data_IF_674541035090
#
_entry.id   IF_674541035090
#
_cell.length_a   1.000
_cell.length_b   1.000
_cell.length_c   1.000
_cell.angle_alpha   90.00
_cell.angle_beta   90.00
_cell.angle_gamma   90.00
#
_symmetry.space_group_name_H-M   'P 1'
#
loop_
_entity.id
_entity.type
_entity.pdbx_description
1 polymer ?
#
# COMPACT_ATOMS: atom_id res chain seq x y z
N UNK A 1 9.64 -5.85 24.60
CA UNK A 1 9.15 -6.82 23.73
C UNK A 1 8.63 -6.32 22.30
N UNK A 2 9.03 -6.14 21.50
CA UNK A 2 8.72 -6.14 20.20
C UNK A 2 7.56 -7.11 19.97
N UNK A 3 6.68 -6.36 19.06
CA UNK A 3 5.77 -7.11 18.13
C UNK A 3 5.86 -7.56 16.74
N UNK A 4 5.71 -8.00 16.14
CA UNK A 4 5.34 -7.84 14.65
C UNK A 4 4.40 -6.95 13.78
N UNK A 5 4.74 -6.26 12.87
CA UNK A 5 3.58 -5.74 12.06
C UNK A 5 2.28 -6.72 11.87
N UNK A 6 1.22 -6.56 11.57
CA UNK A 6 0.17 -7.43 11.08
C UNK A 6 0.32 -7.19 9.50
N UNK A 7 0.15 -8.10 9.05
CA UNK A 7 -0.32 -8.29 7.51
C UNK A 7 -0.82 -7.14 6.62
N UNK A 8 -0.03 -5.93 5.83
CA UNK A 8 -1.03 -4.96 5.65
C UNK A 8 -1.84 -5.32 4.32
N UNK A 9 -3.08 -4.64 5.02
CA UNK A 9 -4.03 -4.67 3.80
C UNK A 9 -4.28 -3.41 2.84
N UNK A 10 -4.51 -3.69 1.17
CA UNK A 10 -4.91 -2.72 0.50
C UNK A 10 -6.25 -2.64 0.35
N UNK A 11 -6.81 -1.76 0.07
CA UNK A 11 -8.10 -1.51 -0.10
C UNK A 11 -8.36 0.00 -1.31
N UNK A 12 -9.05 -0.05 -1.82
CA UNK A 12 -9.48 0.91 -2.73
C UNK A 12 -10.08 1.87 -1.85
N UNK A 13 -10.49 3.48 -2.12
CA UNK A 13 -11.26 4.85 -1.77
C UNK A 13 -12.46 4.01 -0.80
N UNK A 14 -13.04 3.37 -1.91
CA UNK A 14 -14.37 2.86 -1.25
C UNK A 14 -14.45 1.67 0.01
N UNK A 15 -13.20 1.26 -0.21
CA UNK A 15 -12.83 0.25 1.47
C UNK A 15 -12.80 -0.89 1.06
N UNK A 16 -12.68 -1.25 -0.23
CA UNK A 16 -12.99 -2.58 -0.88
C UNK A 16 -11.16 -3.29 -0.52
N UNK A 17 -11.28 -4.50 -0.23
CA UNK A 17 -10.27 -5.23 -0.45
C UNK A 17 -9.56 -5.39 -1.21
N UNK A 18 -8.41 -4.83 -1.91
CA UNK A 18 -7.68 -5.64 -3.36
C UNK A 18 -6.73 -6.75 -2.91
N UNK A 19 -6.80 -7.10 -3.81
CA UNK A 19 -5.69 -8.57 -3.70
C UNK A 19 -5.61 -8.71 -5.63
N UNK A 20 -4.29 -9.15 -5.84
CA UNK A 20 -3.90 -9.47 -7.00
C UNK A 20 -3.50 -8.16 -7.96
N UNK A 21 -4.41 -8.62 -9.64
CA UNK A 21 -4.55 -7.75 -10.30
C UNK A 21 -5.34 -6.82 -10.60
N UNK A 22 -5.39 -5.53 -10.62
CA UNK A 22 -6.10 -4.57 -10.58
C UNK A 22 -6.30 -4.01 -12.45
N UNK A 23 -8.00 -4.07 -13.17
CA UNK A 23 -7.65 -4.29 -14.10
C UNK A 23 -9.22 -3.33 -14.55
N UNK A 24 -9.68 -2.36 -13.36
CA UNK A 24 -10.58 -1.34 -13.45
C UNK A 24 -10.26 0.01 -13.45
N UNK A 25 -8.47 0.28 -13.99
CA UNK A 25 -8.26 1.68 -14.67
C UNK A 25 -8.08 1.62 -15.64
N UNK A 26 -7.80 3.30 -16.20
CA UNK A 26 -7.59 3.04 -17.19
C UNK A 26 -6.26 4.58 -17.25
N UNK A 27 -5.62 4.15 -18.86
CA UNK A 27 -4.18 5.07 -19.01
C UNK A 27 -5.21 6.71 -18.86
N UNK A 28 -4.14 7.63 -17.99
CA UNK A 28 -4.82 8.56 -17.39
C UNK A 28 -5.78 8.79 -16.14
N UNK A 29 -6.17 7.67 -15.78
CA UNK A 29 -7.19 7.55 -14.56
C UNK A 29 -6.41 7.87 -13.14
N UNK A 30 -7.09 8.54 -12.45
CA UNK A 30 -6.53 8.82 -10.84
C UNK A 30 -6.71 7.27 -9.96
N UNK A 31 -5.48 6.86 -9.50
CA UNK A 31 -6.21 5.46 -8.86
C UNK A 31 -5.64 6.03 -7.30
N UNK A 32 -7.00 5.15 -6.20
CA UNK A 32 -6.39 5.91 -4.86
C UNK A 32 -6.21 4.17 -4.17
N UNK A 33 -5.38 4.26 -3.67
CA UNK A 33 -5.01 2.97 -2.70
C UNK A 33 -4.81 3.03 -1.14
N UNK A 34 -5.26 2.52 -0.49
CA UNK A 34 -5.29 2.53 1.09
C UNK A 34 -4.53 1.20 1.93
N UNK A 35 -3.49 1.44 2.57
CA UNK A 35 -2.68 0.20 3.39
C UNK A 35 -3.10 0.75 4.81
N UNK A 36 -3.47 -0.22 5.11
CA UNK A 36 -3.69 -0.44 6.69
C UNK A 36 -3.21 -1.44 7.39
N UNK A 37 -2.43 -1.64 8.30
CA UNK A 37 -1.47 -2.43 9.28
C UNK A 37 -2.28 -2.49 10.54
N UNK A 38 -2.58 -3.49 10.60
CA UNK A 38 -2.76 -3.55 12.68
C UNK A 38 -1.79 -4.12 13.78
N UNK A 39 -1.49 -3.74 14.37
CA UNK A 39 -0.74 -4.28 15.30
C UNK A 39 0.59 -3.51 15.48
N UNK A 40 2.06 -4.45 15.48
CA UNK A 40 3.08 -4.14 15.58
C UNK A 40 2.91 -3.26 17.46
N UNK A 41 4.45 -3.12 18.12
CA UNK A 41 4.72 -2.50 19.05
C UNK A 41 6.50 -2.78 18.75
N UNK A 42 7.23 -1.15 18.38
CA UNK A 42 6.22 -0.09 18.04
C UNK A 42 5.59 0.11 17.07
N UNK A 43 4.21 0.98 17.07
CA UNK A 43 3.77 0.90 15.66
C UNK A 43 4.43 1.36 14.17
N UNK A 44 4.22 -0.08 13.27
CA UNK A 44 5.30 -0.10 12.45
C UNK A 44 5.05 0.96 11.20
N UNK A 45 5.87 1.43 10.64
CA UNK A 45 6.00 2.53 9.65
C UNK A 45 5.56 1.86 8.33
N UNK A 46 4.08 2.65 7.39
CA UNK A 46 3.83 1.92 6.47
C UNK A 46 4.57 2.58 4.90
N UNK A 47 4.81 1.64 3.98
CA UNK A 47 5.61 2.80 2.49
C UNK A 47 4.80 2.05 1.52
N UNK A 48 4.32 2.94 0.86
CA UNK A 48 4.63 2.48 -0.41
C UNK A 48 5.45 1.92 -1.48
N UNK A 49 6.07 1.22 -2.48
CA UNK A 49 6.68 0.85 -3.10
C UNK A 49 6.38 0.64 -4.90
N UNK A 50 6.81 0.67 -5.51
CA UNK A 50 6.56 0.41 -7.58
C UNK A 50 7.86 -0.39 -7.20
N UNK A 51 7.63 -1.68 -7.74
CA UNK A 51 8.96 -2.32 -7.35
C UNK A 51 9.96 -2.24 -6.77
N UNK A 52 11.12 -1.72 -6.84
CA UNK A 52 12.28 -1.17 -6.69
C UNK A 52 12.29 0.10 -5.81
N UNK A 53 11.47 0.81 -6.38
CA UNK A 53 11.57 2.58 -6.04
C UNK A 53 10.02 2.79 -4.72
N UNK A 54 10.39 3.55 -4.33
CA UNK A 54 9.71 4.32 -3.67
C UNK A 54 8.50 5.14 -3.50
N UNK A 55 7.49 5.17 -3.96
CA UNK A 55 6.45 5.88 -4.29
C UNK A 55 5.84 6.69 -2.91
N UNK A 56 5.93 6.59 -1.40
CA UNK A 56 5.25 7.28 -0.56
C UNK A 56 5.64 6.76 0.86
N UNK A 57 6.31 7.37 1.50
CA UNK A 57 6.30 6.71 2.90
C UNK A 57 5.82 7.67 4.16
N UNK A 58 4.54 8.63 3.30
CA UNK A 58 3.52 9.22 4.71
C UNK A 58 2.44 8.44 5.08
N UNK A 59 2.91 8.02 6.33
CA UNK A 59 1.52 7.09 7.19
C UNK A 59 0.92 8.32 7.98
N UNK A 60 -0.17 7.69 9.07
CA UNK A 60 -0.54 8.38 10.20
C UNK A 60 -1.14 6.72 11.00
N UNK A 61 -0.32 7.22 12.34
CA UNK A 61 -0.75 6.37 13.10
C UNK A 61 -1.74 6.49 13.97
N UNK A 62 -3.02 5.42 13.71
CA UNK A 62 -4.16 5.60 14.22
C UNK A 62 -4.17 4.92 15.86
N UNK A 63 -3.92 5.91 17.05
CA UNK A 63 -3.50 5.76 18.12
C UNK A 63 -4.75 4.55 19.14
N UNK A 64 -5.75 4.99 18.77
CA UNK A 64 -7.17 4.97 18.87
C UNK A 64 -7.29 2.91 19.03
N UNK A 65 -6.75 2.63 17.57
CA UNK A 65 -7.33 0.72 17.08
C UNK A 65 -5.56 0.51 16.89
N UNK A 66 -4.65 0.89 17.01
CA UNK A 66 -3.34 0.63 17.16
C UNK A 66 -3.18 0.27 15.20
N UNK A 67 -4.04 0.66 15.13
CA UNK A 67 -4.19 0.49 13.29
C UNK A 67 -3.19 2.00 12.94
N UNK A 68 -2.38 1.71 11.81
CA UNK A 68 -1.49 2.29 10.32
C UNK A 68 -2.42 2.48 9.59
N UNK A 69 -2.41 3.71 8.71
CA UNK A 69 -2.73 3.73 7.91
C UNK A 69 -2.28 4.46 6.32
N UNK A 70 -1.95 4.39 5.43
CA UNK A 70 -0.86 4.96 4.42
C UNK A 70 -1.61 5.05 3.10
N UNK A 71 -2.32 6.49 2.79
CA UNK A 71 -3.43 6.69 1.52
C UNK A 71 -2.31 7.01 0.02
N UNK A 72 -2.49 6.40 -0.62
CA UNK A 72 -1.99 6.38 -1.60
C UNK A 72 -2.73 6.80 -2.90
N UNK A 73 -2.46 8.25 -3.45
CA UNK A 73 -3.01 8.81 -4.32
C UNK A 73 -1.78 9.25 -5.85
N UNK A 74 -2.59 8.29 -6.46
CA UNK A 74 -1.38 8.65 -8.47
C UNK A 74 -2.02 8.68 -9.09
N UNK A 75 -2.22 10.34 -9.23
CA UNK A 75 -2.45 11.61 -10.40
C UNK A 75 -2.15 10.91 -11.72
N UNK A 76 -2.76 11.01 -12.62
CA UNK A 76 -2.76 10.15 -13.71
C UNK A 76 -2.13 8.26 -14.38
N UNK A 77 -2.34 8.03 -13.98
CA UNK A 77 -2.23 6.46 -14.39
C UNK A 77 -1.14 6.52 -15.53
N UNK A 78 -0.10 6.01 -16.36
CA UNK A 78 0.43 6.34 -17.30
C UNK A 78 0.68 5.32 -17.66
N UNK A 79 0.88 4.83 -19.18
CA UNK A 79 1.38 3.27 -19.62
C UNK A 79 2.52 2.33 -19.23
N UNK A 80 3.65 3.77 -18.45
CA UNK A 80 5.00 2.93 -17.82
C UNK A 80 4.22 2.02 -16.34
N UNK A 81 2.56 2.66 -15.98
CA UNK A 81 2.49 1.91 -15.01
C UNK A 81 1.48 0.41 -15.02
N UNK A 82 1.76 -0.20 -16.49
CA UNK A 82 1.29 -0.94 -16.81
C UNK A 82 1.80 -2.32 -16.37
N UNK A 83 1.53 -3.21 -15.49
CA UNK A 83 1.91 -4.38 -14.84
C UNK A 83 2.73 -3.92 -14.55
N UNK A 84 2.70 -2.89 -13.28
CA UNK A 84 3.25 -2.26 -11.90
C UNK A 84 2.83 -2.74 -10.79
N UNK A 85 3.89 -3.81 -10.37
CA UNK A 85 3.41 -4.21 -8.93
C UNK A 85 3.79 -3.03 -7.66
N UNK A 86 2.43 -2.74 -7.13
CA UNK A 86 2.15 -1.60 -6.26
C UNK A 86 2.05 -2.81 -4.63
N UNK A 87 3.69 -2.35 -3.88
CA UNK A 87 3.63 -3.32 -2.77
C UNK A 87 3.66 -2.08 -1.62
N UNK A 88 2.81 -2.59 -0.32
CA UNK A 88 2.25 -1.46 0.63
C UNK A 88 3.45 -2.61 1.81
N UNK A 89 4.54 -1.93 2.41
CA UNK A 89 5.40 -2.59 3.25
C UNK A 89 4.96 -1.81 4.69
N UNK A 90 4.71 -2.82 5.28
CA UNK A 90 4.45 -2.25 6.89
C UNK A 90 6.18 -2.72 8.27
N UNK A 91 6.67 -1.85 7.96
CA UNK A 91 8.33 -1.99 8.51
C UNK A 91 8.07 -1.59 10.29
N UNK A 92 8.55 -2.40 11.19
CA UNK A 92 8.43 -2.21 12.98
C UNK A 92 9.74 -2.18 13.32
N UNK A 93 10.75 -0.29 12.23
CA UNK A 93 11.94 -0.24 12.76
C UNK A 93 13.32 -1.35 12.83
N UNK A 94 13.32 -2.21 11.83
CA UNK A 94 13.73 -3.54 11.21
C UNK A 94 13.95 -4.34 12.80
N UNK A 95 13.04 -4.46 13.49
CA UNK A 95 13.15 -5.39 14.42
C UNK A 95 12.20 -6.97 14.33
N UNK A 96 11.66 -6.91 13.39
CA UNK A 96 10.97 -7.94 12.82
C UNK A 96 11.04 -8.02 11.13
N UNK A 97 10.90 -9.01 10.29
CA UNK A 97 10.78 -9.15 8.46
C UNK A 97 9.58 -7.93 8.21
N UNK A 98 9.45 -7.32 7.65
CA UNK A 98 8.72 -5.89 7.16
C UNK A 98 7.59 -7.11 6.69
N UNK A 99 6.19 -6.81 6.74
CA UNK A 99 4.87 -7.43 6.02
C UNK A 99 4.59 -6.46 5.33
N UNK A 100 4.91 -7.37 4.04
CA UNK A 100 4.37 -6.84 2.45
C UNK A 100 3.10 -7.61 2.03
N UNK A 101 2.31 -6.41 0.75
CA UNK A 101 0.92 -6.80 0.40
C UNK A 101 1.11 -6.34 -0.53
N UNK A 102 1.34 -6.82 -2.05
CA UNK A 102 1.32 -6.55 -3.39
C UNK A 102 -0.06 -6.76 -4.33
N UNK A 103 -0.39 -5.37 -4.99
CA UNK A 103 -1.25 -5.56 -6.06
C UNK A 103 -0.22 -5.50 -7.50
N UNK A 104 -0.89 -5.71 -8.36
CA UNK A 104 -0.48 -5.32 -9.73
C UNK A 104 -1.47 -4.69 -10.22
N UNK A 105 -1.41 -3.52 -10.83
CA UNK A 105 -2.32 -3.03 -12.02
C UNK A 105 -2.20 -3.02 -13.54
N UNK A 106 -3.07 -3.68 -14.28
CA UNK A 106 -3.18 -3.45 -15.69
C UNK A 106 -4.40 -2.57 -16.09
N UNK A 107 -3.37 -1.82 -16.44
CA UNK A 107 -4.33 -0.52 -17.18
C UNK A 107 -4.44 -1.18 -18.75
N UNK A 108 -6.39 -0.44 -18.35
CA UNK A 108 -6.40 0.03 -20.05
C UNK A 108 -5.93 0.67 -21.45
N UNK A 109 -5.16 0.47 -21.91
CA UNK A 109 -4.47 1.80 -22.77
C UNK A 109 -5.49 1.36 -23.85
N UNK A 110 -5.88 2.67 -24.68
CA UNK A 110 -6.77 2.76 -25.66
C UNK A 110 -5.97 3.35 -26.63
#
# INVERSE_FOLDING_TARGET
>A
MAVPPGKPEIKDNVGKNIQGVIRMYNEGDTLYLICESQGGKPPPSLTWWRGPSLIDDTYEVVTSSFLVRNELQLETLTRRDLMAEITCQASNNNVSAPAKSSVSLDLNCK
#
